data_IF_072576680315
#
_entry.id   IF_072576680315
#
_cell.length_a   1.000
_cell.length_b   1.000
_cell.length_c   1.000
_cell.angle_alpha   90.00
_cell.angle_beta   90.00
_cell.angle_gamma   90.00
#
_symmetry.space_group_name_H-M   'P 1'
#
loop_
_entity.id
_entity.type
_entity.pdbx_description
1 polymer ?
#
# COMPACT_ATOMS: atom_id res chain seq x y z
N UNK A 1 -11.07 -37.19 2.94
CA UNK A 1 -10.22 -35.97 2.93
C UNK A 1 -9.83 -35.39 4.41
N UNK A 2 -8.83 -35.29 5.34
CA UNK A 2 -8.33 -35.06 6.35
C UNK A 2 -8.21 -33.34 6.03
N UNK A 3 -9.28 -32.32 6.50
CA UNK A 3 -9.39 -31.07 6.73
C UNK A 3 -8.29 -30.76 7.30
N UNK A 4 -7.20 -29.86 6.50
CA UNK A 4 -5.67 -29.44 7.94
C UNK A 4 -6.77 -28.44 8.55
N UNK A 5 -6.67 -28.82 9.84
CA UNK A 5 -6.38 -27.55 10.95
C UNK A 5 -5.38 -26.65 10.97
N UNK A 6 -6.22 -25.56 10.26
CA UNK A 6 -4.86 -24.03 10.35
C UNK A 6 -4.76 -23.73 12.24
N UNK A 7 -3.45 -24.33 12.52
CA UNK A 7 -3.30 -22.97 13.98
C UNK A 7 -3.49 -21.86 13.61
N UNK A 8 -4.11 -20.96 14.67
CA UNK A 8 -4.19 -19.81 14.27
C UNK A 8 -3.02 -19.67 15.35
N UNK A 9 -2.38 -18.37 15.07
CA UNK A 9 -1.09 -17.89 16.37
C UNK A 9 -2.13 -16.95 17.26
N UNK A 10 -2.00 -17.59 19.00
CA UNK A 10 -2.70 -17.00 19.33
C UNK A 10 -2.02 -15.71 19.84
N UNK A 11 -0.81 -14.99 19.26
CA UNK A 11 -0.38 -13.55 19.49
C UNK A 11 -0.87 -12.81 18.62
N UNK A 12 -1.55 -11.52 20.13
CA UNK A 12 -2.31 -10.17 20.02
C UNK A 12 -1.05 -9.37 20.00
N UNK A 13 -0.86 -8.13 18.81
CA UNK A 13 -0.93 -6.87 18.93
C UNK A 13 -0.93 -6.22 19.54
N UNK A 14 -0.30 -5.09 20.37
CA UNK A 14 -0.82 -4.23 21.40
C UNK A 14 -1.90 -3.41 21.00
N UNK A 15 -2.36 -3.46 19.80
CA UNK A 15 -3.50 -2.85 19.77
C UNK A 15 -4.62 -4.06 19.40
N UNK A 16 -4.85 -4.84 20.28
CA UNK A 16 -5.72 -5.83 20.89
C UNK A 16 -5.77 -6.81 19.00
N UNK A 17 -5.41 -6.61 18.15
CA UNK A 17 -5.84 -7.53 16.90
C UNK A 17 -4.41 -8.58 16.57
N UNK A 18 -5.23 -9.52 15.96
CA UNK A 18 -4.59 -10.35 15.73
C UNK A 18 -2.92 -10.33 14.91
N UNK A 19 -1.42 -10.99 15.07
CA UNK A 19 -0.72 -11.09 14.38
C UNK A 19 -0.90 -11.32 12.96
N UNK A 20 -1.27 -12.09 12.65
CA UNK A 20 -1.72 -12.60 11.64
C UNK A 20 -2.64 -11.71 10.50
N UNK A 21 -3.92 -11.05 11.32
CA UNK A 21 -4.63 -10.33 10.62
C UNK A 21 -4.03 -9.08 10.31
N UNK A 22 -3.46 -8.22 11.26
CA UNK A 22 -2.23 -6.97 11.00
C UNK A 22 -1.41 -6.79 9.78
N UNK A 23 -1.08 -8.29 9.74
CA UNK A 23 0.25 -8.37 8.68
C UNK A 23 -0.24 -8.78 7.21
N UNK A 24 -1.85 -9.44 7.12
CA UNK A 24 -2.84 -9.74 6.25
C UNK A 24 -3.40 -8.34 5.41
N UNK A 25 -3.50 -7.63 6.45
CA UNK A 25 -4.14 -6.41 6.15
C UNK A 25 -3.12 -5.19 5.33
N UNK A 26 -2.09 -5.20 6.12
CA UNK A 26 -0.62 -4.27 5.69
C UNK A 26 -0.70 -5.15 4.36
N UNK A 27 -0.40 -6.64 3.60
CA UNK A 27 0.05 -7.31 2.90
C UNK A 27 -0.92 -6.92 1.34
N UNK A 28 -1.95 -6.68 1.77
CA UNK A 28 -3.23 -6.17 0.91
C UNK A 28 -3.13 -4.86 0.71
N UNK A 29 -3.56 -3.80 1.36
CA UNK A 29 -3.41 -2.39 1.22
C UNK A 29 -2.41 -2.21 0.38
N UNK A 30 -0.79 -2.63 0.59
CA UNK A 30 0.22 -2.10 -0.23
C UNK A 30 -0.38 -3.23 -1.62
N UNK A 31 -0.37 -4.16 -1.58
CA UNK A 31 -0.66 -4.63 -3.04
C UNK A 31 -1.92 -3.75 -3.99
N UNK A 32 -3.09 -3.04 -3.04
CA UNK A 32 -3.72 -2.44 -3.75
C UNK A 32 -3.12 -1.07 -4.33
N UNK A 33 -2.67 -0.36 -3.19
CA UNK A 33 -1.65 1.35 -3.35
C UNK A 33 -0.74 0.88 -4.90
N UNK A 34 -0.19 -0.21 -4.95
CA UNK A 34 0.32 -0.16 -6.67
C UNK A 34 -0.18 -0.66 -7.58
N UNK A 35 -1.44 -1.43 -7.36
CA UNK A 35 -2.46 -1.36 -8.47
C UNK A 35 -3.10 -0.30 -8.86
N UNK A 36 -3.80 0.70 -7.34
CA UNK A 36 -3.96 1.93 -8.18
C UNK A 36 -3.29 3.09 -8.36
N UNK A 37 -1.83 2.67 -8.08
CA UNK A 37 -0.76 3.91 -8.77
C UNK A 37 -0.69 3.15 -10.11
N UNK A 38 -0.73 2.31 -10.71
CA UNK A 38 -0.29 1.91 -12.24
C UNK A 38 -1.60 2.50 -13.17
N UNK A 39 -3.11 2.09 -12.23
CA UNK A 39 -4.27 2.21 -12.70
C UNK A 39 -4.42 3.72 -13.42
N UNK A 40 -4.07 4.70 -11.96
CA UNK A 40 -4.15 6.43 -12.25
C UNK A 40 -3.12 6.61 -13.26
N UNK A 41 -1.79 5.77 -13.07
CA UNK A 41 -0.59 6.68 -14.68
C UNK A 41 -1.25 5.87 -15.85
N UNK A 42 -1.79 4.86 -15.86
CA UNK A 42 -2.73 4.75 -17.66
C UNK A 42 -3.69 5.64 -17.61
N UNK A 43 -4.89 6.17 -16.65
CA UNK A 43 -5.71 6.71 -17.08
C UNK A 43 -5.86 8.51 -17.21
N UNK A 44 -4.87 8.74 -16.23
CA UNK A 44 -4.85 10.02 -15.73
C UNK A 44 -3.38 10.59 -16.41
N UNK A 45 -2.04 9.86 -16.64
CA UNK A 45 -0.86 10.15 -16.89
C UNK A 45 0.25 10.28 -16.08
N UNK A 46 -0.58 10.83 -14.83
CA UNK A 46 0.35 11.15 -13.65
C UNK A 46 -0.41 10.53 -12.39
N UNK A 47 0.42 9.88 -11.00
CA UNK A 47 0.22 10.01 -9.48
C UNK A 47 0.65 10.99 -8.85
N UNK A 48 -0.11 11.38 -7.93
CA UNK A 48 0.56 12.02 -6.61
C UNK A 48 1.17 11.49 -5.67
N UNK A 49 2.19 11.01 -5.24
CA UNK A 49 3.57 10.51 -4.13
C UNK A 49 4.38 11.96 -3.47
N UNK A 50 4.91 11.11 -2.34
CA UNK A 50 5.63 11.72 -1.54
C UNK A 50 6.70 11.60 -2.02
N UNK A 51 7.91 12.36 -1.75
CA UNK A 51 9.15 12.21 -2.63
C UNK A 51 10.37 13.38 -1.75
N UNK A 52 10.89 12.82 -1.38
CA UNK A 52 12.19 14.12 -0.21
C UNK A 52 11.70 14.98 0.36
N UNK A 53 10.47 14.99 0.91
CA UNK A 53 9.62 15.79 1.81
C UNK A 53 8.79 16.62 1.14
N UNK A 54 8.18 16.07 0.21
CA UNK A 54 7.95 16.82 -1.26
C UNK A 54 6.63 16.03 -1.64
N UNK A 55 5.19 16.17 -1.86
CA UNK A 55 4.52 16.12 -1.97
C UNK A 55 4.35 16.31 -3.83
N UNK A 56 4.36 15.48 -4.46
CA UNK A 56 4.81 15.68 -6.33
C UNK A 56 3.79 15.31 -6.84
N UNK A 57 3.78 15.56 -8.42
CA UNK A 57 2.97 14.56 -9.31
C UNK A 57 3.93 14.50 -10.03
N UNK A 58 4.51 12.63 -10.23
CA UNK A 58 4.90 12.39 -11.12
C UNK A 58 4.38 11.63 -12.24
N UNK A 59 4.81 12.17 -13.62
CA UNK A 59 4.01 11.83 -14.89
C UNK A 59 4.82 11.00 -15.90
N UNK A 60 4.27 9.96 -16.50
CA UNK A 60 4.70 8.54 -17.17
C UNK A 60 5.68 9.19 -17.62
N UNK A 61 5.85 10.16 -18.79
CA UNK A 61 7.51 10.74 -18.80
C UNK A 61 8.49 10.93 -18.67
N UNK A 62 8.29 10.46 -16.78
CA UNK A 62 9.30 11.08 -15.96
C UNK A 62 8.98 12.31 -15.75
N UNK A 63 8.83 13.27 -16.10
CA UNK A 63 8.62 14.84 -15.26
C UNK A 63 7.78 14.75 -14.06
N UNK A 64 8.34 15.73 -12.95
CA UNK A 64 7.86 15.93 -11.35
C UNK A 64 7.56 17.16 -11.71
N UNK A 65 6.42 16.99 -11.03
CA UNK A 65 6.00 18.70 -10.49
C UNK A 65 5.80 18.43 -8.93
N UNK A 66 6.51 19.65 -8.30
CA UNK A 66 6.57 19.99 -6.11
C UNK A 66 5.01 20.52 -6.94
N UNK A 67 4.30 20.33 -5.91
CA UNK A 67 3.13 20.53 -5.42
C UNK A 67 3.08 21.24 -3.81
N UNK A 68 3.82 20.90 -2.94
CA UNK A 68 3.89 20.96 -1.36
C UNK A 68 5.19 20.28 -0.68
N UNK A 69 5.73 21.45 0.20
CA UNK A 69 6.63 20.68 1.09
C UNK A 69 5.72 20.14 2.66
N UNK A 70 6.63 19.08 3.13
CA UNK A 70 5.93 18.61 4.36
C UNK A 70 6.82 18.84 5.62
#
# INVERSE_FOLDING_TARGET
MAVKKHRTSNHVTSDGYSYLTKRLLVRKAKSAGVTAANDAMNVMGFVVTVKDGWVVKQYANGNIEQLQEI
#
